data_IF_117721423709
#
_entry.id   IF_117721423709
#
_cell.length_a   1.000
_cell.length_b   1.000
_cell.length_c   1.000
_cell.angle_alpha   90.00
_cell.angle_beta   90.00
_cell.angle_gamma   90.00
#
_symmetry.space_group_name_H-M   'P 1'
#
loop_
_entity.id
_entity.type
_entity.pdbx_description
1 polymer ?
#
# COMPACT_ATOMS: atom_id res chain seq x y z
N UNK A 1 25.56 -16.63 24.28
CA UNK A 1 24.52 -16.97 23.08
C UNK A 1 23.36 -17.81 24.16
N UNK A 2 22.09 -16.95 24.28
CA UNK A 2 21.27 -18.27 24.85
C UNK A 2 20.73 -19.30 24.06
N UNK A 3 20.24 -20.39 25.15
CA UNK A 3 19.94 -21.43 24.51
C UNK A 3 18.61 -21.62 23.74
N UNK A 4 18.64 -22.05 22.53
CA UNK A 4 17.10 -22.01 21.89
C UNK A 4 16.29 -22.80 22.80
N UNK A 5 14.21 -22.36 23.16
CA UNK A 5 13.58 -23.11 23.85
C UNK A 5 12.51 -23.28 22.62
N UNK A 6 12.83 -24.46 22.11
CA UNK A 6 11.76 -25.33 21.37
C UNK A 6 9.82 -24.46 21.94
N UNK A 7 9.84 -23.81 22.96
CA UNK A 7 8.71 -22.89 23.38
C UNK A 7 8.53 -21.96 22.54
N UNK A 8 9.37 -21.36 22.22
CA UNK A 8 9.44 -20.01 20.98
C UNK A 8 8.31 -20.37 19.54
N UNK A 9 8.80 -21.26 19.24
CA UNK A 9 7.65 -22.06 18.49
C UNK A 9 6.17 -21.86 18.44
N UNK A 10 4.91 -21.08 18.38
CA UNK A 10 3.49 -21.43 18.39
C UNK A 10 3.06 -23.25 17.90
N UNK A 11 2.52 -23.71 18.94
CA UNK A 11 1.95 -24.63 19.05
C UNK A 11 0.91 -24.94 17.59
N UNK A 12 -0.07 -23.42 17.17
CA UNK A 12 -0.41 -23.36 15.93
C UNK A 12 0.21 -23.94 14.76
N UNK A 13 1.15 -23.20 14.47
CA UNK A 13 1.97 -23.78 13.32
C UNK A 13 2.85 -24.64 13.76
N UNK A 14 3.26 -25.37 14.56
CA UNK A 14 4.36 -25.62 14.85
C UNK A 14 5.13 -27.19 14.68
N UNK A 15 4.07 -28.26 14.22
CA UNK A 15 4.38 -29.34 14.52
C UNK A 15 5.71 -30.24 13.42
N UNK A 16 5.97 -29.67 12.15
CA UNK A 16 7.20 -29.96 11.63
C UNK A 16 8.07 -29.12 11.70
N UNK A 17 7.83 -27.58 12.14
CA UNK A 17 9.13 -26.67 12.60
C UNK A 17 9.89 -26.94 14.18
N UNK A 18 8.80 -27.46 15.05
CA UNK A 18 9.11 -28.29 15.98
C UNK A 18 10.56 -29.84 15.57
N UNK A 19 9.78 -30.23 14.76
CA UNK A 19 10.38 -31.69 14.19
C UNK A 19 12.07 -31.09 14.38
N UNK A 20 12.08 -30.17 12.68
CA UNK A 20 13.34 -29.45 12.79
C UNK A 20 14.28 -28.92 13.58
N UNK A 21 13.60 -28.08 15.06
CA UNK A 21 14.11 -27.80 15.75
C UNK A 21 14.82 -28.88 16.58
N UNK A 22 14.02 -29.71 17.01
CA UNK A 22 14.55 -31.07 17.65
C UNK A 22 15.98 -31.67 17.13
N UNK A 23 15.81 -31.86 15.72
CA UNK A 23 16.82 -32.22 14.70
C UNK A 23 18.23 -31.35 14.93
N UNK A 24 17.69 -30.20 14.76
CA UNK A 24 19.14 -29.09 14.90
C UNK A 24 19.59 -29.05 16.38
N UNK A 25 18.67 -29.22 17.40
CA UNK A 25 19.01 -29.60 18.67
C UNK A 25 19.97 -31.06 18.58
N UNK A 26 19.60 -31.76 18.26
CA UNK A 26 20.18 -33.24 18.47
C UNK A 26 21.67 -33.52 17.26
N UNK A 27 21.91 -32.33 16.69
CA UNK A 27 23.13 -32.74 15.95
C UNK A 27 23.90 -31.34 16.21
N UNK A 28 23.52 -30.26 16.97
CA UNK A 28 24.81 -29.49 17.53
C UNK A 28 25.96 -29.84 18.25
N UNK A 29 25.50 -30.47 18.81
CA UNK A 29 26.98 -31.31 19.42
C UNK A 29 28.21 -31.81 18.56
N UNK A 30 27.54 -32.70 17.68
CA UNK A 30 28.60 -33.37 16.57
C UNK A 30 28.88 -32.02 15.35
N UNK A 31 28.04 -31.78 14.65
CA UNK A 31 28.65 -30.72 13.66
C UNK A 31 28.90 -29.04 14.34
N UNK A 32 28.94 -28.74 15.79
CA UNK A 32 29.11 -27.37 16.05
C UNK A 32 28.40 -26.58 15.52
N UNK A 33 27.15 -26.14 15.03
CA UNK A 33 26.83 -25.34 14.65
C UNK A 33 25.72 -24.18 15.46
N UNK A 34 25.63 -23.35 14.98
CA UNK A 34 24.73 -22.40 15.98
C UNK A 34 23.03 -22.09 15.07
N UNK A 35 22.00 -21.69 15.79
CA UNK A 35 20.38 -21.60 14.58
C UNK A 35 19.94 -20.72 15.69
N UNK A 36 19.18 -20.36 14.95
CA UNK A 36 18.12 -19.11 16.03
C UNK A 36 16.92 -19.46 14.90
N UNK A 37 15.44 -18.95 15.44
CA UNK A 37 14.49 -19.03 14.96
C UNK A 37 13.91 -17.90 14.92
N UNK A 38 13.51 -17.55 13.79
CA UNK A 38 12.83 -16.13 13.20
C UNK A 38 13.34 -14.71 14.16
N UNK A 39 14.46 -14.48 13.87
CA UNK A 39 15.14 -13.48 14.56
C UNK A 39 16.01 -12.03 13.82
N UNK A 40 15.57 -12.60 12.67
CA UNK A 40 16.16 -11.95 11.32
C UNK A 40 14.91 -11.73 10.42
N UNK A 41 14.81 -10.35 9.73
CA UNK A 41 13.87 -9.76 8.75
C UNK A 41 14.99 -9.19 7.51
N UNK A 42 14.27 -9.73 6.61
CA UNK A 42 14.98 -9.75 5.44
C UNK A 42 13.98 -9.05 4.43
N UNK A 43 14.17 -7.79 3.65
CA UNK A 43 13.31 -7.01 3.26
C UNK A 43 13.02 -7.71 1.92
N UNK A 44 12.14 -7.31 1.45
CA UNK A 44 11.79 -7.39 -0.16
C UNK A 44 10.62 -6.79 -0.66
N UNK A 45 11.09 -6.56 -1.87
CA UNK A 45 9.84 -5.56 -2.75
C UNK A 45 8.65 -6.36 -3.32
N UNK A 46 7.45 -5.96 -3.46
CA UNK A 46 6.25 -6.14 -4.11
C UNK A 46 5.88 -5.20 -4.85
N UNK A 47 5.37 -5.62 -6.04
CA UNK A 47 5.10 -4.38 -7.44
C UNK A 47 3.57 -5.11 -7.30
N UNK A 48 2.68 -4.32 -7.21
CA UNK A 48 1.26 -3.90 -7.29
C UNK A 48 0.99 -3.25 -8.85
N UNK A 49 0.09 -3.61 -8.91
CA UNK A 49 -0.30 -2.67 -10.70
C UNK A 49 -1.84 -1.95 -10.06
N UNK A 50 -1.99 -0.96 -10.55
CA UNK A 50 -2.79 -0.01 -10.32
C UNK A 50 -4.22 0.08 -11.34
N UNK A 51 -5.14 -0.10 -11.28
CA UNK A 51 -6.23 0.49 -12.65
C UNK A 51 -7.16 1.60 -12.28
N UNK A 52 -6.97 3.09 -13.14
CA UNK A 52 -7.74 4.22 -12.94
C UNK A 52 -9.46 3.39 -13.47
N UNK A 53 -10.15 3.56 -12.06
CA UNK A 53 -11.35 4.25 -12.90
C UNK A 53 -11.87 4.41 -14.43
N UNK A 54 -10.91 5.07 -14.79
CA UNK A 54 -11.57 6.19 -15.73
C UNK A 54 -10.14 6.89 -16.81
N UNK A 55 -10.28 6.37 -17.77
CA UNK A 55 -9.13 6.99 -18.95
C UNK A 55 -9.50 7.79 -19.77
N UNK A 56 -9.88 9.12 -19.60
CA UNK A 56 -10.10 9.85 -21.05
C UNK A 56 -9.00 10.22 -21.59
N UNK A 57 -9.22 10.41 -22.95
CA UNK A 57 -8.18 10.78 -24.03
C UNK A 57 -9.09 12.37 -24.84
N UNK A 58 -8.51 13.14 -24.51
CA UNK A 58 -9.17 14.62 -24.93
C UNK A 58 -9.13 14.31 -26.68
N UNK A 59 -9.89 15.23 -27.16
CA UNK A 59 -9.50 15.59 -28.88
C UNK A 59 -8.25 16.09 -28.99
N UNK A 60 -7.64 16.73 -28.26
CA UNK A 60 -5.95 17.00 -28.49
C UNK A 60 -4.84 15.97 -28.44
N UNK A 61 -5.98 14.62 -27.87
CA UNK A 61 -4.90 13.40 -27.32
C UNK A 61 -4.62 13.40 -26.23
N UNK A 62 -4.48 14.63 -25.31
CA UNK A 62 -4.44 14.22 -23.68
C UNK A 62 -4.77 13.49 -23.04
N UNK A 63 -4.17 12.45 -22.25
CA UNK A 63 -4.83 11.45 -21.94
C UNK A 63 -4.47 11.39 -19.77
N UNK A 64 -5.99 11.72 -19.48
CA UNK A 64 -6.32 12.19 -18.45
C UNK A 64 -6.89 10.55 -17.76
N UNK A 65 -6.53 10.69 -16.50
CA UNK A 65 -6.82 9.46 -15.34
C UNK A 65 -7.39 10.06 -14.58
N UNK A 66 -9.17 9.35 -14.16
CA UNK A 66 -9.51 10.00 -13.28
C UNK A 66 -9.82 8.92 -12.22
N UNK A 67 -9.97 8.58 -11.07
CA UNK A 67 -10.47 8.18 -9.77
C UNK A 67 -11.54 8.51 -9.27
N UNK A 68 -12.84 7.92 -9.43
CA UNK A 68 -13.94 8.16 -8.80
C UNK A 68 -14.15 7.85 -7.48
N UNK A 69 -14.34 8.33 -6.31
CA UNK A 69 -14.84 7.95 -4.82
C UNK A 69 -15.49 9.16 -4.41
N UNK A 70 -16.86 7.73 -3.89
CA UNK A 70 -17.45 8.57 -2.94
C UNK A 70 -16.77 8.55 -1.52
N UNK A 71 -16.21 7.31 -1.01
CA UNK A 71 -15.39 7.42 -0.01
C UNK A 71 -14.14 7.17 0.18
N UNK A 72 -12.92 7.80 0.91
CA UNK A 72 -11.77 7.93 0.62
C UNK A 72 -11.34 8.11 2.22
N UNK A 73 -10.50 6.51 1.89
CA UNK A 73 -10.19 6.84 3.45
C UNK A 73 -8.63 6.45 3.32
N UNK A 74 -7.90 6.61 4.47
CA UNK A 74 -6.24 6.77 4.67
C UNK A 74 -5.57 6.12 3.53
N UNK A 75 -5.80 4.75 3.76
CA UNK A 75 -5.20 3.45 2.89
C UNK A 75 -4.94 3.99 1.66
N UNK A 76 -6.41 4.15 1.31
CA UNK A 76 -6.69 4.88 -0.27
C UNK A 76 -5.95 5.90 -0.67
N UNK A 77 -5.39 6.96 0.18
CA UNK A 77 -4.87 8.39 0.31
C UNK A 77 -3.42 7.55 -0.08
N UNK A 78 -2.93 7.02 0.75
CA UNK A 78 -1.36 6.66 0.98
C UNK A 78 -1.29 5.66 -0.67
N UNK A 79 -2.15 4.70 -1.02
CA UNK A 79 -1.88 4.59 -2.59
C UNK A 79 -2.23 5.60 -3.32
N UNK A 80 -2.83 6.24 -3.66
CA UNK A 80 -2.46 7.08 -4.39
C UNK A 80 -1.48 8.14 -4.31
N UNK A 81 -1.06 8.24 -3.34
CA UNK A 81 0.77 8.90 -3.57
C UNK A 81 1.63 8.35 -3.82
N UNK A 82 1.94 6.79 -3.86
CA UNK A 82 2.27 5.96 -4.43
C UNK A 82 2.73 5.70 -5.44
N UNK A 83 1.30 5.49 -6.18
CA UNK A 83 0.64 5.47 -7.69
C UNK A 83 1.23 7.09 -8.38
N UNK A 84 1.24 8.08 -7.81
CA UNK A 84 1.32 9.77 -8.21
C UNK A 84 3.09 9.86 -8.27
N UNK A 85 3.52 9.08 -7.33
CA UNK A 85 5.33 9.20 -6.95
C UNK A 85 5.82 8.45 -7.89
N UNK A 86 5.63 6.62 -8.31
CA UNK A 86 6.05 5.75 -9.02
C UNK A 86 5.47 6.14 -10.20
N UNK A 87 4.61 7.23 -10.99
CA UNK A 87 4.05 7.69 -12.06
C UNK A 87 4.10 8.65 -12.48
N UNK A 88 5.49 10.00 -12.18
CA UNK A 88 5.46 11.32 -12.42
C UNK A 88 4.91 11.99 -13.70
N UNK A 89 4.53 11.15 -14.91
CA UNK A 89 4.45 11.87 -16.07
C UNK A 89 2.67 11.46 -16.22
N UNK A 90 2.07 10.94 -15.51
CA UNK A 90 0.93 10.90 -15.82
C UNK A 90 0.07 12.11 -15.18
N UNK A 91 -1.37 11.96 -15.93
CA UNK A 91 -2.14 13.14 -15.49
C UNK A 91 -3.44 12.40 -14.61
N UNK A 92 -3.05 12.27 -13.31
CA UNK A 92 -4.43 11.65 -12.33
C UNK A 92 -5.06 12.41 -11.43
N UNK A 93 -6.36 12.61 -11.62
CA UNK A 93 -7.14 13.74 -11.26
C UNK A 93 -8.57 12.73 -10.15
N UNK A 94 -8.79 13.38 -8.63
CA UNK A 94 -9.50 12.80 -7.85
C UNK A 94 -10.84 12.95 -8.46
N UNK A 95 -12.24 12.50 -8.51
CA UNK A 95 -13.61 13.20 -8.51
C UNK A 95 -14.53 12.49 -7.37
N UNK A 96 -14.35 13.46 -6.54
CA UNK A 96 -15.28 13.06 -5.26
C UNK A 96 -16.71 13.44 -5.45
N UNK A 97 -17.52 12.19 -5.12
CA UNK A 97 -19.41 12.70 -4.97
C UNK A 97 -19.40 13.43 -3.66
N UNK A 98 -18.91 13.60 -2.50
CA UNK A 98 -18.50 14.37 -1.50
C UNK A 98 -17.13 14.78 -1.56
N UNK A 99 -17.07 16.21 -0.75
CA UNK A 99 -15.81 16.90 -0.12
C UNK A 99 -15.77 16.51 1.52
N UNK A 100 -15.90 15.60 1.71
CA UNK A 100 -15.96 15.19 3.17
C UNK A 100 -14.27 15.68 3.85
N UNK A 101 -14.42 15.07 5.24
CA UNK A 101 -13.22 15.46 5.90
C UNK A 101 -12.54 14.32 5.62
N UNK A 102 -11.64 14.54 5.85
CA UNK A 102 -10.33 13.30 5.83
C UNK A 102 -10.45 11.87 6.70
N UNK A 103 -10.92 12.40 8.05
CA UNK A 103 -11.47 12.05 9.27
C UNK A 103 -12.18 12.54 10.17
N UNK A 104 -12.77 12.05 10.85
CA UNK A 104 -13.99 13.02 12.03
C UNK A 104 -13.26 13.45 12.86
N UNK A 105 -13.53 14.72 12.56
CA UNK A 105 -13.04 15.98 13.47
C UNK A 105 -12.00 16.39 12.93
N UNK A 106 -11.24 16.03 11.68
CA UNK A 106 -10.03 16.71 10.87
C UNK A 106 -10.78 18.27 10.55
N UNK A 107 -9.95 18.93 10.01
CA UNK A 107 -9.68 20.71 9.57
C UNK A 107 -9.73 20.49 7.79
N UNK A 108 -9.24 19.60 7.54
CA UNK A 108 -9.00 18.86 6.37
C UNK A 108 -9.84 17.98 5.43
N UNK A 109 -10.34 18.65 4.18
CA UNK A 109 -11.77 17.78 3.60
C UNK A 109 -10.65 17.29 2.25
N UNK A 110 -11.20 16.13 1.71
CA UNK A 110 -10.69 15.46 0.18
C UNK A 110 -9.64 16.81 -0.97
N UNK A 111 -11.18 17.71 -0.92
CA UNK A 111 -9.88 18.49 -2.06
C UNK A 111 -9.19 19.46 -1.39
N UNK A 112 -8.78 19.76 -0.06
CA UNK A 112 -7.57 20.84 0.69
C UNK A 112 -6.52 19.63 0.72
N UNK A 113 -6.92 18.55 0.59
CA UNK A 113 -5.55 17.17 0.95
C UNK A 113 -5.01 16.87 -0.64
N UNK A 114 -6.38 17.23 -1.85
CA UNK A 114 -5.24 17.12 -3.21
C UNK A 114 -4.54 18.42 -2.94
N UNK A 115 -5.18 19.63 -3.04
CA UNK A 115 -4.61 20.52 -3.03
C UNK A 115 -2.89 20.63 -2.60
N UNK A 116 -2.81 20.09 -1.32
CA UNK A 116 -1.65 19.96 -0.58
C UNK A 116 -0.80 19.26 -1.31
N UNK A 117 -1.17 18.06 -2.22
CA UNK A 117 -0.22 17.22 -2.67
C UNK A 117 -0.36 17.72 -4.22
N UNK A 118 -0.47 18.44 -4.68
CA UNK A 118 -0.66 19.06 -6.27
C UNK A 118 -1.58 18.13 -7.14
N UNK A 119 -2.70 16.95 -6.42
CA UNK A 119 -3.54 16.24 -7.13
C UNK A 119 -4.92 17.26 -7.56
N UNK A 120 -5.11 17.68 -9.09
CA UNK A 120 -6.44 18.39 -9.34
C UNK A 120 -7.64 17.29 -9.10
N UNK A 121 -8.53 17.77 -8.57
CA UNK A 121 -9.86 17.22 -8.27
C UNK A 121 -11.20 17.99 -8.36
N UNK A 122 -12.08 17.40 -8.57
CA UNK A 122 -13.57 18.32 -8.67
C UNK A 122 -14.51 17.81 -8.21
N UNK A 123 -15.83 17.68 -7.55
CA UNK A 123 -17.25 17.03 -6.76
C UNK A 123 -18.12 16.87 -8.03
N UNK A 124 -18.52 15.97 -7.82
CA UNK A 124 -20.19 15.16 -8.05
C UNK A 124 -19.90 14.49 -9.91
N UNK A 125 -19.48 15.92 -11.13
CA UNK A 125 -19.48 15.81 -11.82
C UNK A 125 -17.91 15.91 -12.67
N UNK A 126 -17.54 15.35 -13.81
CA UNK A 126 -16.38 15.79 -14.36
C UNK A 126 -16.59 17.49 -15.17
N UNK A 127 -15.84 17.96 -14.90
CA UNK A 127 -15.57 19.51 -15.28
C UNK A 127 -15.47 19.55 -17.29
N UNK A 128 -16.26 19.99 -17.70
CA UNK A 128 -16.26 20.34 -18.87
C UNK A 128 -15.26 20.76 -19.41
N UNK A 129 -14.27 21.59 -18.72
CA UNK A 129 -13.30 21.74 -19.10
C UNK A 129 -12.09 20.91 -18.88
N UNK A 130 -12.21 19.60 -18.45
CA UNK A 130 -11.49 18.76 -18.50
C UNK A 130 -11.31 18.18 -19.69
N UNK A 131 -12.23 18.15 -20.67
CA UNK A 131 -12.55 17.44 -21.43
C UNK A 131 -12.11 18.48 -23.03
N UNK A 132 -12.12 19.43 -22.92
CA UNK A 132 -11.88 20.25 -23.81
C UNK A 132 -9.94 20.67 -23.93
N UNK A 133 -9.23 20.03 -23.08
CA UNK A 133 -7.78 20.15 -22.88
C UNK A 133 -7.13 19.83 -24.10
#
# INVERSE_FOLDING_TARGET
>A
MGNFNINQIPDQRGGYEREVAKQLLSLQAEYKFTFEYETERLPYTVTHYYKPDWIITTRSGKKIYVESKGWWENDDRRKILEIWNNNPTIDLRMLFQRNNKIYRGSKTNYGDWCDKHGIKWALGKIPEEWLSE
#
